data_IF_107946001603
#
_entry.id   IF_107946001603
#
_cell.length_a   1.000
_cell.length_b   1.000
_cell.length_c   1.000
_cell.angle_alpha   90.00
_cell.angle_beta   90.00
_cell.angle_gamma   90.00
#
_symmetry.space_group_name_H-M   'P 1'
#
loop_
_entity.id
_entity.type
_entity.pdbx_description
1 polymer ?
#
# COMPACT_ATOMS: atom_id res chain seq x y z
N UNK A 1 4.42 10.72 3.84
CA UNK A 1 4.21 10.81 2.12
C UNK A 1 2.90 11.61 1.18
N UNK A 2 2.92 12.58 0.88
CA UNK A 2 2.21 12.90 -0.10
C UNK A 2 2.66 12.11 -1.37
N UNK A 3 1.42 12.06 -2.09
CA UNK A 3 1.42 11.51 -3.75
C UNK A 3 0.02 11.04 -4.38
N UNK A 4 -0.06 11.80 -5.00
CA UNK A 4 -1.13 11.44 -5.42
C UNK A 4 -1.30 10.58 -6.44
N UNK A 5 -2.15 9.68 -6.59
CA UNK A 5 -2.63 8.23 -6.80
C UNK A 5 -4.45 8.58 -7.95
N UNK A 6 -4.24 7.61 -9.15
CA UNK A 6 -5.25 7.78 -10.29
C UNK A 6 -4.74 6.68 -11.12
N UNK A 7 -5.76 6.66 -11.40
CA UNK A 7 -6.33 5.06 -12.72
C UNK A 7 -5.15 5.66 -13.67
N UNK A 8 -4.56 4.33 -14.55
CA UNK A 8 -3.87 4.35 -15.97
C UNK A 8 -4.21 3.01 -16.51
N UNK A 9 -4.48 3.30 -18.01
CA UNK A 9 -4.59 2.10 -18.85
C UNK A 9 -3.15 1.11 -18.73
N UNK A 10 -3.65 0.09 -18.75
CA UNK A 10 -3.27 -1.03 -18.68
C UNK A 10 -3.69 -2.21 -19.98
N UNK A 11 -3.20 -2.51 -20.70
CA UNK A 11 -3.28 -3.02 -22.04
C UNK A 11 -4.49 -4.50 -21.65
N UNK A 12 -3.78 -5.40 -20.23
CA UNK A 12 -4.67 -6.53 -20.11
C UNK A 12 -5.81 -6.51 -19.22
N UNK A 13 -5.62 -5.47 -18.04
CA UNK A 13 -6.37 -5.29 -17.04
C UNK A 13 -7.33 -3.93 -17.22
N UNK A 14 -7.57 -3.29 -18.05
CA UNK A 14 -7.95 -2.52 -18.49
C UNK A 14 -7.17 -1.10 -17.85
N UNK A 15 -7.32 -0.45 -16.32
CA UNK A 15 -6.94 -0.11 -15.67
C UNK A 15 -6.27 -0.54 -13.92
N UNK A 16 -5.04 0.58 -14.04
CA UNK A 16 -4.29 -0.24 -12.59
C UNK A 16 -4.36 1.48 -11.90
N UNK A 17 -4.25 1.82 -10.57
CA UNK A 17 -3.64 2.39 -10.05
C UNK A 17 -2.68 3.03 -9.91
N UNK A 18 -1.78 4.30 -9.92
CA UNK A 18 -0.62 4.25 -9.81
C UNK A 18 -0.13 5.31 -9.08
N UNK A 19 1.01 5.91 -9.00
CA UNK A 19 1.45 7.37 -8.53
C UNK A 19 1.29 8.16 -9.48
N UNK A 20 0.28 9.05 -9.86
CA UNK A 20 0.38 10.10 -10.93
C UNK A 20 0.24 11.77 -10.63
N UNK A 21 0.34 12.47 -10.96
CA UNK A 21 0.52 13.46 -10.67
C UNK A 21 -1.25 14.33 -11.06
N UNK A 22 -1.59 13.57 -12.00
CA UNK A 22 -2.78 13.92 -12.48
C UNK A 22 -4.18 13.40 -11.40
N UNK A 23 -3.23 12.35 -10.51
CA UNK A 23 -4.21 11.23 -9.55
C UNK A 23 -5.20 12.02 -8.62
N UNK A 24 -5.64 11.76 -7.14
CA UNK A 24 -6.52 12.52 -7.04
C UNK A 24 -5.51 12.47 -5.50
N UNK A 25 -5.64 13.82 -4.76
CA UNK A 25 -4.32 13.72 -3.65
C UNK A 25 -4.40 12.76 -2.60
N UNK A 26 -3.30 12.61 -1.89
CA UNK A 26 -3.41 10.85 -1.63
C UNK A 26 -2.24 11.35 -0.35
N UNK A 27 -2.79 10.97 1.52
CA UNK A 27 -1.52 11.28 2.33
C UNK A 27 -1.21 10.21 3.22
N UNK A 28 -0.47 9.69 3.48
CA UNK A 28 0.17 9.20 4.96
C UNK A 28 0.89 9.72 5.52
N UNK A 29 0.57 9.51 6.86
CA UNK A 29 1.36 9.54 7.97
C UNK A 29 2.50 8.38 8.05
N UNK A 30 3.92 7.92 7.99
CA UNK A 30 4.69 7.04 8.30
C UNK A 30 5.98 7.08 9.44
N UNK A 31 5.69 6.34 10.27
CA UNK A 31 6.37 5.72 11.50
C UNK A 31 7.41 5.01 10.97
N UNK A 32 8.87 4.93 11.50
CA UNK A 32 9.88 3.54 11.84
C UNK A 32 9.56 3.53 12.99
N UNK A 33 9.10 1.94 13.02
CA UNK A 33 8.86 1.39 14.09
C UNK A 33 10.27 0.78 14.70
N UNK A 34 11.00 -0.07 13.27
CA UNK A 34 12.23 -0.56 13.35
C UNK A 34 12.82 -0.80 11.84
N UNK A 35 14.15 -1.08 12.30
CA UNK A 35 14.68 -1.16 10.94
C UNK A 35 15.80 -2.71 11.25
N UNK A 36 15.86 -3.21 10.11
CA UNK A 36 16.80 -4.59 9.93
C UNK A 36 17.53 -4.46 8.87
N UNK A 37 18.70 -4.72 8.22
CA UNK A 37 19.96 -4.84 7.26
C UNK A 37 19.07 -4.80 6.22
N UNK A 38 17.77 -5.23 5.73
CA UNK A 38 17.35 -5.08 4.43
C UNK A 38 16.00 -4.31 4.47
N UNK A 39 15.01 -4.16 5.62
CA UNK A 39 13.93 -3.96 6.05
C UNK A 39 13.82 -3.00 6.98
N UNK A 40 12.45 -2.27 7.05
CA UNK A 40 12.06 -1.80 7.82
C UNK A 40 10.32 -1.88 8.38
N UNK A 41 9.91 -1.78 9.02
CA UNK A 41 8.50 -1.92 9.90
C UNK A 41 8.19 -0.52 10.01
N UNK A 42 7.01 -0.61 9.64
CA UNK A 42 6.56 1.12 9.47
C UNK A 42 4.88 0.84 10.35
N UNK A 43 4.74 1.71 11.23
CA UNK A 43 3.67 2.23 11.62
C UNK A 43 2.51 3.43 10.05
N UNK A 44 2.03 3.08 10.21
CA UNK A 44 1.10 3.93 8.64
C UNK A 44 -0.24 4.29 8.99
N UNK A 45 -0.58 5.70 8.94
CA UNK A 45 -1.63 6.07 9.33
C UNK A 45 -2.13 6.85 8.12
N UNK A 46 -3.30 6.41 7.64
CA UNK A 46 -3.92 6.99 6.49
C UNK A 46 -4.66 8.30 6.88
N UNK A 47 -4.72 9.05 5.69
CA UNK A 47 -5.37 10.32 6.04
C UNK A 47 -6.68 10.83 5.07
N UNK A 48 -6.29 9.72 3.97
CA UNK A 48 -7.48 9.77 2.86
C UNK A 48 -7.38 7.82 2.84
N UNK A 49 -8.57 7.77 2.05
CA UNK A 49 -8.66 6.21 1.59
C UNK A 49 -8.25 5.85 0.08
N UNK A 50 -7.29 5.73 -0.91
CA UNK A 50 -6.93 5.21 -2.44
C UNK A 50 -6.71 4.34 -2.48
N UNK A 51 -7.35 3.66 -3.37
CA UNK A 51 -6.66 2.14 -3.77
C UNK A 51 -5.51 2.00 -3.75
N UNK A 52 -5.19 1.15 -3.16
CA UNK A 52 -3.62 0.73 -3.03
C UNK A 52 -2.93 1.53 -2.20
N UNK A 53 -3.64 2.56 -1.61
CA UNK A 53 -2.54 3.63 -0.83
C UNK A 53 -1.60 3.64 -0.62
N UNK A 54 -0.88 2.94 0.44
CA UNK A 54 -0.09 2.22 1.13
C UNK A 54 0.70 1.80 0.52
N UNK A 55 0.37 0.78 -0.62
CA UNK A 55 1.52 0.16 -1.20
C UNK A 55 1.74 0.82 -2.07
N UNK A 56 1.40 1.80 -2.83
CA UNK A 56 1.76 2.83 -4.30
C UNK A 56 2.30 3.91 -3.46
N UNK A 57 1.82 4.71 -2.19
CA UNK A 57 2.87 5.28 -1.54
C UNK A 57 4.47 5.10 -1.13
N UNK A 58 4.54 3.57 -0.51
CA UNK A 58 5.73 3.28 -0.12
C UNK A 58 6.67 2.56 -1.09
N UNK A 59 6.07 2.31 -2.18
CA UNK A 59 6.19 2.50 -3.45
C UNK A 59 7.16 3.77 -4.25
N UNK A 60 6.63 4.78 -4.21
CA UNK A 60 6.54 5.82 -4.32
C UNK A 60 7.90 6.45 -3.94
N UNK A 61 7.82 6.38 -2.40
CA UNK A 61 8.93 6.77 -1.58
C UNK A 61 10.48 5.98 -2.22
N UNK A 62 10.45 4.93 -2.77
CA UNK A 62 11.53 4.14 -3.02
C UNK A 62 11.60 3.14 -2.26
N UNK A 63 10.48 2.62 -1.21
CA UNK A 63 10.56 1.88 -0.27
C UNK A 63 9.29 0.59 -0.39
N UNK A 64 9.16 -0.03 -1.39
CA UNK A 64 7.74 -1.28 -1.95
C UNK A 64 7.83 -1.82 -0.72
N UNK A 65 6.20 -2.38 -0.35
CA UNK A 65 6.28 -3.52 0.51
C UNK A 65 7.33 -4.71 0.10
N UNK A 66 7.61 -5.00 1.18
CA UNK A 66 7.90 -6.74 0.96
C UNK A 66 6.83 -7.76 0.51
N UNK A 67 7.39 -8.39 -0.80
CA UNK A 67 6.69 -9.05 -0.92
C UNK A 67 5.26 -9.04 -2.13
N UNK A 68 5.65 -7.30 -2.58
CA UNK A 68 4.40 -6.97 -3.45
C UNK A 68 4.53 -7.36 -4.57
N UNK A 69 3.52 -8.04 -5.35
CA UNK A 69 3.79 -8.63 -7.09
C UNK A 69 3.58 -7.29 -8.09
N UNK A 70 2.78 -6.46 -7.14
CA UNK A 70 2.05 -4.92 -8.54
C UNK A 70 3.09 -4.02 -8.53
N UNK A 71 3.52 -3.28 -7.68
CA UNK A 71 4.01 -2.02 -7.27
C UNK A 71 5.54 -2.15 -7.50
N UNK A 72 6.63 -1.39 -8.25
CA UNK A 72 7.56 -1.50 -7.90
C UNK A 72 7.70 0.51 -7.04
N UNK A 73 9.44 0.66 -7.19
CA UNK A 73 9.96 2.13 -6.91
C UNK A 73 9.67 2.73 -8.15
N UNK A 74 8.95 4.10 -7.44
CA UNK A 74 8.34 5.14 -7.87
C UNK A 74 6.61 5.12 -8.17
N UNK A 75 5.95 3.94 -7.59
CA UNK A 75 4.86 4.16 -7.24
C UNK A 75 3.96 3.20 -8.77
N UNK A 76 5.12 2.82 -9.86
CA UNK A 76 4.41 2.10 -10.71
C UNK A 76 3.96 0.92 -11.01
N UNK A 77 2.65 0.48 -11.68
CA UNK A 77 2.91 -0.90 -11.57
C UNK A 77 4.14 -1.57 -12.19
N UNK A 78 4.65 -3.15 -12.36
CA UNK A 78 6.04 -3.78 -12.50
C UNK A 78 5.12 -3.32 -14.35
N UNK A 79 5.89 -3.57 -14.96
CA UNK A 79 5.47 -3.17 -16.52
C UNK A 79 5.88 -5.04 -17.05
N UNK A 80 4.27 -5.52 -17.02
CA UNK A 80 4.12 -6.80 -16.91
C UNK A 80 4.60 -6.93 -18.54
N UNK A 81 6.01 -7.70 -18.89
CA UNK A 81 6.35 -9.15 -20.01
C UNK A 81 5.85 -9.93 -18.87
N UNK A 82 5.26 -11.02 -19.56
CA UNK A 82 5.32 -12.36 -18.82
C UNK A 82 6.22 -12.74 -18.75
N UNK A 83 6.02 -13.01 -17.54
CA UNK A 83 7.09 -13.94 -16.63
C UNK A 83 7.68 -15.13 -17.25
N UNK A 84 8.95 -16.00 -17.09
CA UNK A 84 9.21 -16.97 -17.49
C UNK A 84 8.58 -18.33 -16.97
N UNK A 85 7.41 -17.75 -16.13
CA UNK A 85 6.52 -18.60 -15.67
C UNK A 85 4.51 -18.43 -16.02
N UNK A 86 4.82 -17.43 -17.07
CA UNK A 86 3.15 -16.85 -17.12
C UNK A 86 2.57 -16.63 -16.35
N UNK A 87 2.53 -16.15 -15.47
CA UNK A 87 2.15 -15.36 -14.35
C UNK A 87 1.90 -14.06 -14.80
N UNK A 88 1.13 -13.47 -14.71
CA UNK A 88 1.01 -11.68 -14.84
C UNK A 88 -0.12 -11.22 -13.01
N UNK A 89 0.57 -10.19 -12.58
CA UNK A 89 0.26 -10.18 -11.43
C UNK A 89 -0.99 -9.29 -11.34
N UNK A 90 -1.82 -9.68 -10.40
CA UNK A 90 -3.13 -8.79 -10.72
C UNK A 90 -3.55 -8.03 -9.51
N UNK A 91 -4.20 -6.89 -9.29
CA UNK A 91 -4.68 -6.14 -8.13
C UNK A 91 -4.94 -6.54 -6.51
N UNK A 92 -5.48 -8.03 -6.80
CA UNK A 92 -6.40 -8.94 -5.95
C UNK A 92 -5.25 -9.34 -5.01
N UNK A 93 -3.74 -9.82 -5.92
CA UNK A 93 -2.51 -11.01 -5.73
C UNK A 93 -2.20 -10.09 -4.20
N UNK A 94 -2.19 -11.29 -3.53
CA UNK A 94 -1.66 -11.23 -1.79
C UNK A 94 -0.53 -11.09 -2.19
N UNK A 95 0.54 -11.54 -0.29
CA UNK A 95 1.90 -12.05 -0.33
C UNK A 95 2.83 -10.80 -0.03
N UNK A 96 2.04 -9.47 0.05
CA UNK A 96 2.89 -8.52 0.92
C UNK A 96 2.83 -8.29 2.06
N UNK A 97 3.31 -8.11 2.75
CA UNK A 97 3.48 -7.54 4.14
C UNK A 97 2.77 -5.87 4.32
N UNK A 98 1.54 -6.64 5.01
CA UNK A 98 0.54 -5.28 5.07
C UNK A 98 -0.69 -5.79 6.24
N UNK A 99 -0.77 -4.90 7.32
CA UNK A 99 -1.46 -5.61 8.18
C UNK A 99 -2.60 -4.12 8.84
N UNK A 100 -4.06 -4.33 9.25
CA UNK A 100 -4.84 -3.33 9.36
C UNK A 100 -4.40 -3.66 11.32
N UNK A 101 -3.80 -3.00 12.00
CA UNK A 101 -3.55 -3.14 12.76
C UNK A 101 -4.48 -2.55 14.07
N UNK A 102 -5.49 -1.48 13.87
CA UNK A 102 -5.98 -0.64 14.54
C UNK A 102 -6.90 0.12 13.72
N UNK A 103 -8.35 0.25 14.16
CA UNK A 103 -9.53 0.81 13.40
C UNK A 103 -10.28 2.07 14.44
N UNK A 104 -9.97 3.35 14.28
CA UNK A 104 -11.25 4.02 15.08
C UNK A 104 -12.54 4.84 14.11
N UNK A 105 -13.49 4.51 14.53
CA UNK A 105 -14.31 5.46 14.01
C UNK A 105 -15.20 6.30 15.19
N UNK A 106 -16.45 7.30 14.77
CA UNK A 106 -16.94 7.66 15.22
C UNK A 106 -18.10 7.03 15.08
N UNK A 107 -18.92 6.92 16.63
CA UNK A 107 -19.96 5.95 16.94
C UNK A 107 -21.16 7.00 16.80
N UNK A 108 -22.33 6.68 16.22
CA UNK A 108 -23.29 7.83 15.84
C UNK A 108 -23.80 8.09 17.46
N UNK A 109 -23.66 7.82 18.46
CA UNK A 109 -23.99 8.11 19.69
C UNK A 109 -22.92 9.39 20.24
N UNK A 110 -21.70 9.50 18.99
CA UNK A 110 -20.49 10.49 19.70
C UNK A 110 -19.38 9.74 20.25
N UNK A 111 -19.78 8.82 20.71
CA UNK A 111 -18.59 8.19 21.51
C UNK A 111 -17.29 7.38 20.57
N UNK A 112 -16.46 7.16 20.42
CA UNK A 112 -14.99 6.39 19.60
C UNK A 112 -15.28 5.24 19.84
N UNK A 113 -15.71 4.44 18.80
CA UNK A 113 -15.57 2.94 18.26
C UNK A 113 -14.03 3.03 18.41
N UNK A 114 -12.95 1.82 19.18
CA UNK A 114 -11.60 1.78 18.89
C UNK A 114 -11.85 -0.15 18.70
N UNK A 115 -11.38 -0.17 17.37
CA UNK A 115 -10.91 -2.10 16.96
C UNK A 115 -9.09 -1.98 17.19
N UNK A 116 -9.07 -3.23 18.02
CA UNK A 116 -7.47 -3.84 17.99
C UNK A 116 -7.47 -5.22 17.10
N UNK A 117 -6.39 -5.62 15.83
CA UNK A 117 -5.92 -6.55 16.01
C UNK A 117 -4.73 -7.19 15.88
N UNK A 118 -4.13 -7.74 16.74
CA UNK A 118 -3.01 -7.93 16.94
C UNK A 118 -1.83 -8.15 15.28
N UNK A 119 -0.77 -7.32 15.03
CA UNK A 119 -0.29 -8.01 13.83
C UNK A 119 0.06 -9.82 13.70
N UNK A 120 0.12 -10.21 13.18
CA UNK A 120 0.65 -11.42 12.47
C UNK A 120 2.24 -11.82 12.89
N UNK A 121 3.03 -12.63 13.14
CA UNK A 121 4.40 -12.42 13.85
C UNK A 121 5.22 -11.63 13.08
N UNK A 122 5.30 -11.71 11.77
CA UNK A 122 5.72 -11.10 11.09
C UNK A 122 6.02 -9.70 10.84
N UNK A 123 5.24 -8.89 11.42
CA UNK A 123 4.91 -7.71 11.45
C UNK A 123 5.27 -7.30 12.86
N UNK A 124 5.08 -7.94 13.99
CA UNK A 124 5.32 -7.76 15.79
C UNK A 124 6.63 -6.98 15.80
N UNK A 125 6.05 -5.65 16.51
CA UNK A 125 7.21 -4.56 17.21
C UNK A 125 8.19 -5.58 17.72
#
# INVERSE_FOLDING_TARGET
VEQSIGPRSHPILGHLYMATPDGLPAYSECQVLRRNAATSLLDVRILTGRPHQIRIHLAAAGYPLVGDPLYTIGGQAIALTPSDTGEMPVPGDCGYHLHAMHLQVAHPNGQPLSFTCPPPIELSV
#
